data_IF_271863198428
#
_entry.id   IF_271863198428
#
_cell.length_a   1.000
_cell.length_b   1.000
_cell.length_c   1.000
_cell.angle_alpha   90.00
_cell.angle_beta   90.00
_cell.angle_gamma   90.00
#
_symmetry.space_group_name_H-M   'P 1'
#
loop_
_entity.id
_entity.type
_entity.pdbx_description
1 polymer ?
#
# COMPACT_ATOMS: atom_id res chain seq x y z
N UNK A 1 -13.20 -1.01 -2.67
CA UNK A 1 -12.44 -0.96 -1.80
C UNK A 1 -11.15 -1.81 -2.54
N UNK A 2 -10.05 -0.89 -2.18
CA UNK A 2 -8.56 -1.12 -2.67
C UNK A 2 -8.42 -2.85 -2.98
N UNK A 3 -8.23 -2.75 -4.24
CA UNK A 3 -7.96 -4.10 -4.93
C UNK A 3 -6.66 -4.58 -4.23
N UNK A 4 -5.48 -4.27 -3.43
CA UNK A 4 -4.73 -4.59 -2.78
C UNK A 4 -5.01 -5.04 -1.37
N UNK A 5 -5.53 -3.91 -0.79
CA UNK A 5 -6.38 -4.21 0.43
C UNK A 5 -7.40 -5.37 0.52
N UNK A 6 -8.08 -5.47 -0.53
CA UNK A 6 -8.85 -6.52 -0.77
C UNK A 6 -8.07 -8.65 -1.58
N UNK A 7 -7.23 -7.93 -1.82
CA UNK A 7 -6.15 -9.25 -2.31
C UNK A 7 -5.32 -9.46 -1.17
N UNK A 8 -4.80 -8.45 -0.06
CA UNK A 8 -3.93 -8.48 1.05
C UNK A 8 -4.63 -9.49 2.11
N UNK A 9 -6.04 -8.77 2.26
CA UNK A 9 -7.15 -9.38 2.94
C UNK A 9 -7.60 -11.17 2.77
N UNK A 10 -7.64 -11.35 1.19
CA UNK A 10 -7.75 -12.64 0.88
C UNK A 10 -6.58 -13.58 1.09
N UNK A 11 -5.52 -13.19 1.14
CA UNK A 11 -4.93 -13.75 1.45
C UNK A 11 -4.09 -13.92 2.85
N UNK A 12 -4.28 -13.03 3.63
CA UNK A 12 -4.51 -13.22 4.77
C UNK A 12 -5.69 -13.94 5.44
N UNK A 13 -6.64 -14.11 4.92
CA UNK A 13 -7.43 -14.88 5.32
C UNK A 13 -7.36 -16.47 4.80
N UNK A 14 -6.73 -16.15 3.70
CA UNK A 14 -6.42 -17.74 3.08
C UNK A 14 -5.12 -18.08 4.40
N UNK A 15 -4.07 -17.63 4.45
CA UNK A 15 -3.01 -17.40 5.13
C UNK A 15 -3.69 -17.53 6.72
N UNK A 16 -4.67 -17.51 7.19
CA UNK A 16 -5.29 -17.40 8.46
C UNK A 16 -4.85 -18.49 9.31
N UNK A 17 -4.96 -20.05 8.98
CA UNK A 17 -4.32 -21.17 9.24
C UNK A 17 -2.80 -21.04 9.29
N UNK A 18 -2.59 -20.44 8.70
CA UNK A 18 -0.72 -20.53 8.28
C UNK A 18 -0.20 -20.13 9.30
N UNK A 19 -0.57 -18.52 9.43
CA UNK A 19 -0.72 -17.54 10.03
C UNK A 19 -0.75 -17.93 11.65
N UNK A 20 -1.97 -18.62 11.92
CA UNK A 20 -2.26 -18.74 13.19
C UNK A 20 -1.62 -20.59 13.17
N UNK A 21 -1.49 -21.22 12.13
CA UNK A 21 -0.20 -22.52 12.79
C UNK A 21 1.29 -22.41 12.99
N UNK A 22 1.82 -21.37 12.26
CA UNK A 22 3.06 -20.80 12.81
C UNK A 22 2.86 -19.78 14.16
N UNK A 23 1.82 -19.31 14.37
CA UNK A 23 1.75 -18.22 15.81
C UNK A 23 1.57 -19.19 16.28
N UNK A 24 1.08 -20.49 16.74
CA UNK A 24 0.74 -21.67 17.72
C UNK A 24 1.67 -22.40 17.86
N UNK A 25 2.90 -22.72 16.96
CA UNK A 25 4.25 -23.45 17.34
C UNK A 25 4.35 -22.29 18.89
N UNK A 26 4.87 -23.93 19.35
CA UNK A 26 5.61 -23.45 20.93
C UNK A 26 6.78 -22.63 19.99
N UNK A 27 7.90 -22.92 19.44
CA UNK A 27 8.51 -21.85 18.66
C UNK A 27 8.76 -20.30 18.23
N UNK A 28 7.22 -20.22 17.84
CA UNK A 28 6.83 -18.86 17.43
C UNK A 28 7.05 -18.03 18.47
N UNK A 29 6.42 -18.61 20.09
CA UNK A 29 6.36 -17.63 21.00
C UNK A 29 7.67 -17.19 21.47
N UNK A 30 9.15 -18.24 21.61
CA UNK A 30 10.73 -17.83 21.44
C UNK A 30 11.34 -17.04 20.68
N UNK A 31 10.47 -16.89 18.96
CA UNK A 31 10.97 -16.17 17.97
C UNK A 31 10.17 -15.30 18.04
N UNK A 32 9.39 -14.70 18.37
CA UNK A 32 8.24 -13.78 18.34
C UNK A 32 9.47 -12.02 18.44
N UNK A 33 10.44 -12.22 19.33
CA UNK A 33 10.91 -10.84 19.71
C UNK A 33 11.89 -11.16 18.23
N UNK A 34 12.37 -12.19 17.42
CA UNK A 34 13.50 -11.89 16.30
C UNK A 34 12.64 -11.49 15.17
N UNK A 35 11.22 -12.12 15.26
CA UNK A 35 10.24 -11.43 14.37
C UNK A 35 9.90 -10.20 13.77
N UNK A 36 9.89 -9.20 15.09
CA UNK A 36 9.42 -8.09 15.54
C UNK A 36 10.80 -7.09 14.84
N UNK A 37 12.42 -7.81 15.26
CA UNK A 37 13.21 -7.21 13.97
C UNK A 37 13.44 -7.48 12.63
N UNK A 38 12.29 -8.50 12.02
CA UNK A 38 12.33 -8.08 10.64
C UNK A 38 10.82 -6.95 9.66
N UNK A 39 10.25 -6.83 11.32
CA UNK A 39 9.32 -6.05 10.61
C UNK A 39 9.90 -4.30 10.30
N UNK A 40 9.13 -3.73 9.42
CA UNK A 40 9.22 -2.24 9.34
C UNK A 40 9.22 -1.48 10.62
N UNK A 41 9.52 -0.26 11.14
CA UNK A 41 9.43 0.41 12.25
C UNK A 41 7.59 0.78 11.84
N UNK A 42 7.13 1.31 13.03
CA UNK A 42 5.46 1.45 13.22
C UNK A 42 5.44 2.42 12.07
N UNK A 43 6.16 3.52 12.72
CA UNK A 43 6.15 5.09 11.34
C UNK A 43 6.13 4.51 10.18
N UNK A 44 6.73 3.99 9.50
CA UNK A 44 7.11 3.51 8.14
C UNK A 44 5.72 2.51 7.74
N UNK A 45 5.42 1.46 9.13
CA UNK A 45 4.10 0.90 8.65
C UNK A 45 2.91 1.74 8.36
N UNK A 46 2.89 2.94 9.54
CA UNK A 46 1.60 3.90 9.52
C UNK A 46 1.58 4.59 8.30
N UNK A 47 2.59 5.24 7.98
CA UNK A 47 2.56 6.14 6.86
C UNK A 47 2.75 5.62 5.29
N UNK A 48 3.00 3.83 5.59
CA UNK A 48 2.08 3.37 3.88
C UNK A 48 0.88 3.39 4.16
N UNK A 49 0.28 2.91 5.04
CA UNK A 49 -1.06 2.62 5.42
C UNK A 49 -2.05 4.41 4.93
N UNK A 50 -1.24 5.28 5.55
CA UNK A 50 -2.34 6.48 5.11
C UNK A 50 -1.71 6.82 4.15
N UNK A 51 -0.66 6.61 3.04
CA UNK A 51 -0.52 6.99 1.69
C UNK A 51 -1.48 6.09 0.26
N UNK A 52 -1.88 4.76 0.95
CA UNK A 52 -1.81 3.97 -0.04
C UNK A 52 -3.32 4.08 -0.80
N UNK A 53 -3.97 4.78 -0.49
CA UNK A 53 -5.19 4.64 -1.27
C UNK A 53 -5.53 6.25 -1.46
N UNK A 54 -4.31 7.59 -1.89
CA UNK A 54 -4.66 8.76 -1.94
C UNK A 54 -5.02 9.07 -3.65
N UNK A 55 -4.67 7.85 -4.40
CA UNK A 55 -4.41 8.05 -6.12
C UNK A 55 -5.77 7.33 -5.85
N UNK A 56 -6.76 7.14 -5.39
CA UNK A 56 -7.72 6.31 -5.76
C UNK A 56 -8.81 7.51 -6.11
N UNK A 57 -9.56 7.11 -7.36
CA UNK A 57 -10.38 7.89 -7.97
C UNK A 57 -11.99 7.80 -7.46
N UNK A 58 -12.92 8.63 -7.48
CA UNK A 58 -14.45 9.07 -7.15
C UNK A 58 -14.84 7.77 -7.76
N UNK A 59 -15.94 7.05 -6.67
CA UNK A 59 -16.67 5.82 -7.13
C UNK A 59 -15.33 4.49 -7.37
N UNK A 60 -14.77 4.37 -7.22
CA UNK A 60 -13.58 3.31 -6.86
C UNK A 60 -13.56 2.45 -8.14
N UNK A 61 -13.07 1.54 -8.30
CA UNK A 61 -12.60 0.49 -9.49
C UNK A 61 -13.40 0.75 -10.75
N UNK A 62 -15.09 1.87 -10.81
CA UNK A 62 -15.93 1.90 -11.87
C UNK A 62 -15.39 3.24 -12.08
N UNK A 63 -14.73 3.90 -11.38
CA UNK A 63 -14.21 5.44 -11.63
C UNK A 63 -13.18 4.91 -12.01
N UNK A 64 -12.00 4.24 -11.55
CA UNK A 64 -11.18 4.00 -12.05
C UNK A 64 -10.83 3.12 -13.36
N UNK A 65 -12.17 2.25 -14.01
CA UNK A 65 -12.07 1.97 -15.39
C UNK A 65 -12.62 2.83 -15.86
N UNK A 66 -13.18 4.11 -15.45
CA UNK A 66 -14.19 5.04 -16.47
C UNK A 66 -12.71 6.06 -16.66
N UNK A 67 -11.83 6.55 -16.13
CA UNK A 67 -10.87 7.07 -15.70
C UNK A 67 -9.76 6.51 -17.23
N UNK A 68 -9.70 5.28 -16.71
CA UNK A 68 -8.22 4.45 -17.68
C UNK A 68 -8.96 4.38 -18.97
N UNK A 69 -10.30 3.92 -19.56
CA UNK A 69 -10.66 4.01 -20.88
C UNK A 69 -10.77 5.45 -21.58
N UNK A 70 -10.69 6.72 -20.60
CA UNK A 70 -10.60 8.19 -20.99
C UNK A 70 -9.38 8.28 -21.55
N UNK A 71 -8.36 8.36 -20.53
CA UNK A 71 -6.94 8.24 -20.68
C UNK A 71 -6.18 7.10 -21.93
N UNK A 72 -7.07 6.46 -22.86
CA UNK A 72 -6.26 5.52 -23.32
C UNK A 72 -5.06 5.97 -24.33
N UNK A 73 -5.39 7.51 -24.32
CA UNK A 73 -4.91 7.96 -25.82
C UNK A 73 -3.17 8.51 -24.65
N UNK A 74 -3.68 8.63 -23.44
CA UNK A 74 -2.54 9.45 -22.94
C UNK A 74 -1.62 8.39 -21.78
N UNK A 75 -1.76 7.07 -21.93
CA UNK A 75 -1.03 6.04 -20.88
C UNK A 75 -2.28 5.46 -19.94
N UNK A 76 -3.07 5.96 -19.65
CA UNK A 76 -3.92 4.58 -19.39
C UNK A 76 -4.23 6.10 -17.84
N UNK A 77 -4.96 4.66 -16.87
CA UNK A 77 -4.62 5.47 -15.74
C UNK A 77 -4.80 4.60 -14.51
N UNK A 78 -4.00 4.57 -13.51
CA UNK A 78 -4.05 3.61 -12.45
C UNK A 78 -3.74 4.34 -10.91
N UNK A 79 -4.81 3.49 -9.99
CA UNK A 79 -4.74 4.41 -8.79
C UNK A 79 -3.51 4.03 -7.86
N UNK A 80 -2.70 2.82 -7.60
CA UNK A 80 -1.62 3.67 -7.20
C UNK A 80 -0.16 4.18 -7.79
N UNK A 81 -0.26 4.09 -8.90
CA UNK A 81 0.72 5.50 -10.30
C UNK A 81 0.09 6.70 -10.14
N UNK A 82 -1.20 6.84 -9.64
CA UNK A 82 -1.84 8.53 -8.96
C UNK A 82 -1.39 8.30 -7.88
N UNK A 83 -1.04 7.64 -6.64
CA UNK A 83 -1.28 7.56 -5.64
C UNK A 83 0.40 8.25 -5.86
N UNK A 84 1.56 7.32 -6.35
CA UNK A 84 2.66 7.69 -6.55
C UNK A 84 2.97 9.30 -7.19
N UNK A 85 2.88 9.93 -8.36
CA UNK A 85 2.39 10.81 -8.39
C UNK A 85 1.70 12.00 -7.98
N UNK A 86 1.36 11.83 -7.04
CA UNK A 86 0.81 12.93 -5.88
C UNK A 86 1.77 13.11 -4.98
N UNK A 87 2.19 11.78 -4.21
CA UNK A 87 3.49 12.39 -3.29
C UNK A 87 4.47 12.64 -3.57
N UNK A 88 4.87 12.50 -4.94
CA UNK A 88 6.52 12.74 -5.63
C UNK A 88 6.53 14.15 -6.40
N UNK A 89 5.06 14.70 -6.75
CA UNK A 89 4.77 16.02 -7.73
C UNK A 89 3.73 16.51 -7.10
N UNK A 90 2.46 16.43 -7.28
CA UNK A 90 1.02 17.36 -6.86
C UNK A 90 1.06 18.22 -5.17
N UNK A 91 1.48 16.79 -4.61
CA UNK A 91 1.57 17.87 -3.08
C UNK A 91 2.49 18.84 -3.40
N UNK A 92 2.21 20.12 -2.57
CA UNK A 92 2.91 21.26 -2.57
C UNK A 92 3.43 21.68 -1.28
N UNK A 93 4.32 19.85 -0.65
CA UNK A 93 4.77 20.56 0.23
C UNK A 93 6.37 20.92 0.21
N UNK A 94 6.98 20.53 -0.97
CA UNK A 94 7.92 21.24 -1.90
C UNK A 94 7.89 21.78 -3.28
N UNK A 95 8.81 22.54 -3.57
CA UNK A 95 8.68 22.92 -5.28
C UNK A 95 8.86 22.27 -6.69
N UNK A 96 9.41 21.04 -6.00
CA UNK A 96 9.96 20.21 -7.46
C UNK A 96 10.19 18.40 -6.62
N UNK A 97 9.80 18.09 -5.70
CA UNK A 97 9.84 16.61 -5.17
C UNK A 97 8.75 16.17 -4.64
N UNK A 98 7.28 17.41 -4.76
CA UNK A 98 5.93 16.61 -3.86
C UNK A 98 5.95 17.00 -2.26
N UNK A 99 5.99 15.83 -1.88
CA UNK A 99 6.00 15.83 -0.23
C UNK A 99 7.22 15.09 -0.33
N UNK A 100 8.34 14.86 -0.86
CA UNK A 100 9.91 14.49 -0.31
C UNK A 100 9.82 13.50 0.29
N UNK A 101 9.29 12.17 0.59
CA UNK A 101 9.31 11.18 1.52
C UNK A 101 10.95 10.39 1.33
N UNK A 102 10.60 9.34 2.22
CA UNK A 102 11.69 8.51 2.06
C UNK A 102 11.53 7.35 1.05
N UNK A 103 12.47 6.75 0.34
CA UNK A 103 12.84 5.85 -0.55
C UNK A 103 11.93 4.78 0.24
N UNK A 104 12.08 4.48 0.88
CA UNK A 104 11.19 3.33 1.80
C UNK A 104 9.93 3.70 2.05
N UNK A 105 9.48 4.50 2.55
CA UNK A 105 7.95 5.09 2.60
C UNK A 105 7.27 4.75 1.23
N UNK A 106 8.14 5.55 0.09
CA UNK A 106 7.56 5.14 -1.37
C UNK A 106 7.40 3.99 -2.01
N UNK A 107 8.44 3.05 -1.90
CA UNK A 107 8.05 1.90 -2.35
C UNK A 107 7.83 0.56 -1.26
N UNK A 108 7.70 0.41 0.00
CA UNK A 108 7.75 -0.67 0.62
C UNK A 108 9.24 -1.08 1.24
#
# INVERSE_FOLDING_TARGET
MAQIGSSLREKLLADVEGFQAVCSEQEFAKNMANLTALLPDHSLVESLCFAHDLGHPPFGHGGEMALNYKMYAFGGFEGNAQSFRIMTQLEPYTETAGMNLTRRTLLG
#
